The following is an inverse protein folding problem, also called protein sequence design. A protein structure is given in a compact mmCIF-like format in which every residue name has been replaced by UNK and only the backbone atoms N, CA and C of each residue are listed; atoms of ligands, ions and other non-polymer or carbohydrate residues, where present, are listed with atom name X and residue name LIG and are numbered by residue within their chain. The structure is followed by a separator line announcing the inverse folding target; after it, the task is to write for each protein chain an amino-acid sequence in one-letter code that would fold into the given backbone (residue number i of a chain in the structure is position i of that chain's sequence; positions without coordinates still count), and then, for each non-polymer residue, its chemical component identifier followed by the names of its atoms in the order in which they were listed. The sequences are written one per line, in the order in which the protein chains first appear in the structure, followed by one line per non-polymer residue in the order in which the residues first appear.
data_IF_675658209617
#
_entry.id   IF_675658209617
#
_cell.length_a   1.000
_cell.length_b   1.000
_cell.length_c   1.000
_cell.angle_alpha   90.00
_cell.angle_beta   90.00
_cell.angle_gamma   90.00
#
_symmetry.space_group_name_H-M   'P 1'
#
loop_
_entity.id
_entity.type
_entity.pdbx_description
1 polymer ?
2 non-polymer ?
3 water ?
#
# COMPACT_ATOMS: atom_id res chain seq x y z
N UNK A 2 -5.60 18.64 -14.65
CA UNK A 2 -4.71 19.51 -15.45
C UNK A 2 -5.49 20.60 -16.19
N UNK A 3 -6.45 20.20 -17.02
CA UNK A 3 -7.25 21.17 -17.79
C UNK A 3 -8.19 20.48 -18.79
N UNK A 4 -8.73 19.33 -18.40
CA UNK A 4 -9.65 18.58 -19.26
C UNK A 4 -11.09 18.78 -18.88
N UNK A 5 -11.96 18.86 -19.88
CA UNK A 5 -13.39 19.00 -19.63
C UNK A 5 -13.84 17.62 -19.13
N UNK A 6 -15.04 17.56 -18.59
CA UNK A 6 -15.57 16.31 -18.09
C UNK A 6 -15.60 15.23 -19.18
N UNK A 7 -16.01 15.60 -20.39
CA UNK A 7 -16.07 14.61 -21.47
C UNK A 7 -14.68 14.16 -21.98
N UNK A 8 -13.74 15.09 -22.06
CA UNK A 8 -12.38 14.75 -22.51
C UNK A 8 -11.74 13.80 -21.50
N UNK A 9 -12.07 14.00 -20.22
CA UNK A 9 -11.57 13.16 -19.15
C UNK A 9 -12.10 11.74 -19.35
N UNK A 10 -13.37 11.61 -19.74
CA UNK A 10 -13.95 10.28 -19.98
C UNK A 10 -13.27 9.60 -21.17
N UNK A 11 -12.99 10.35 -22.22
CA UNK A 11 -12.30 9.76 -23.37
C UNK A 11 -10.89 9.35 -22.92
N UNK A 12 -10.22 10.25 -22.19
CA UNK A 12 -8.86 9.97 -21.70
C UNK A 12 -8.80 8.78 -20.76
N UNK A 13 -9.80 8.63 -19.89
CA UNK A 13 -9.80 7.49 -18.97
C UNK A 13 -10.00 6.19 -19.74
N UNK A 14 -10.87 6.23 -20.74
CA UNK A 14 -11.13 5.04 -21.55
C UNK A 14 -9.86 4.60 -22.25
N UNK A 15 -9.12 5.56 -22.80
CA UNK A 15 -7.86 5.25 -23.49
C UNK A 15 -6.86 4.58 -22.54
N UNK A 16 -6.67 5.13 -21.34
CA UNK A 16 -5.74 4.52 -20.40
C UNK A 16 -6.18 3.14 -19.94
N UNK A 17 -7.47 2.97 -19.64
CA UNK A 17 -8.01 1.68 -19.19
C UNK A 17 -7.81 0.61 -20.28
N UNK A 18 -8.05 1.01 -21.51
CA UNK A 18 -7.92 0.11 -22.65
C UNK A 18 -6.47 -0.32 -22.84
N UNK A 19 -5.55 0.62 -22.67
CA UNK A 19 -4.14 0.32 -22.82
C UNK A 19 -3.72 -0.58 -21.66
N UNK A 20 -4.18 -0.26 -20.45
CA UNK A 20 -3.84 -1.05 -19.26
C UNK A 20 -4.34 -2.49 -19.35
N UNK A 21 -5.42 -2.71 -20.09
CA UNK A 21 -6.00 -4.04 -20.21
C UNK A 21 -5.57 -4.83 -21.44
N UNK A 22 -5.34 -4.14 -22.55
CA UNK A 22 -4.96 -4.80 -23.78
C UNK A 22 -3.54 -4.50 -24.25
N UNK A 23 -2.98 -3.39 -23.77
CA UNK A 23 -1.63 -3.03 -24.18
C UNK A 23 -1.62 -2.15 -25.42
N UNK A 24 -2.81 -1.83 -25.92
CA UNK A 24 -2.94 -0.97 -27.09
C UNK A 24 -4.12 -0.03 -26.96
N UNK A 25 -4.05 1.13 -27.65
CA UNK A 25 -5.14 2.11 -27.61
C UNK A 25 -6.39 1.60 -28.32
N UNK A 26 -7.54 2.22 -28.06
CA UNK A 26 -8.81 1.83 -28.68
C UNK A 26 -8.90 2.56 -30.02
N UNK A 27 -9.75 2.08 -30.92
CA UNK A 27 -9.93 2.75 -32.21
C UNK A 27 -10.95 3.85 -31.98
N UNK A 28 -11.12 4.73 -32.96
CA UNK A 28 -12.10 5.81 -32.85
C UNK A 28 -13.51 5.23 -32.73
N UNK A 29 -13.76 4.13 -33.45
CA UNK A 29 -15.07 3.47 -33.41
C UNK A 29 -15.37 2.92 -32.01
N UNK A 30 -14.36 2.30 -31.39
CA UNK A 30 -14.55 1.74 -30.06
C UNK A 30 -14.88 2.85 -29.06
N UNK A 31 -14.20 3.99 -29.21
CA UNK A 31 -14.45 5.11 -28.33
C UNK A 31 -15.90 5.59 -28.51
N UNK A 32 -16.31 5.80 -29.76
CA UNK A 32 -17.66 6.27 -30.06
C UNK A 32 -18.75 5.35 -29.51
N UNK A 33 -18.52 4.05 -29.67
CA UNK A 33 -19.44 3.02 -29.23
C UNK A 33 -19.61 2.99 -27.70
N UNK A 34 -18.51 2.89 -26.98
CA UNK A 34 -18.57 2.81 -25.53
C UNK A 34 -19.08 4.09 -24.87
N UNK A 35 -18.78 5.24 -25.45
CA UNK A 35 -19.24 6.48 -24.86
C UNK A 35 -20.54 7.00 -25.47
N UNK A 36 -21.11 6.24 -26.39
CA UNK A 36 -22.36 6.65 -27.00
C UNK A 36 -22.28 7.90 -27.87
N UNK A 37 -21.15 8.10 -28.54
CA UNK A 37 -21.00 9.26 -29.41
C UNK A 37 -21.76 9.01 -30.71
N UNK A 38 -22.17 10.07 -31.35
CA UNK A 38 -22.91 9.99 -32.61
C UNK A 38 -22.15 9.26 -33.73
N UNK A 39 -20.82 9.39 -33.74
CA UNK A 39 -20.05 8.75 -34.79
C UNK A 39 -18.55 8.82 -34.50
N UNK A 40 -17.74 8.16 -35.34
CA UNK A 40 -16.29 8.18 -35.14
C UNK A 40 -15.76 9.62 -35.21
N UNK A 41 -16.39 10.45 -36.06
CA UNK A 41 -16.00 11.85 -36.22
C UNK A 41 -16.04 12.58 -34.87
N UNK A 42 -17.03 12.26 -34.04
CA UNK A 42 -17.15 12.89 -32.72
C UNK A 42 -15.98 12.52 -31.83
N UNK A 43 -15.56 11.25 -31.87
CA UNK A 43 -14.43 10.79 -31.07
C UNK A 43 -13.11 11.47 -31.51
N UNK A 44 -12.96 11.64 -32.82
CA UNK A 44 -11.76 12.27 -33.38
C UNK A 44 -11.57 13.66 -32.80
N UNK A 45 -12.65 14.42 -32.72
CA UNK A 45 -12.59 15.78 -32.21
C UNK A 45 -12.06 15.82 -30.77
N UNK A 46 -12.50 14.88 -29.95
CA UNK A 46 -12.04 14.82 -28.58
C UNK A 46 -10.59 14.43 -28.51
N UNK A 47 -10.17 13.55 -29.42
CA UNK A 47 -8.78 13.11 -29.45
C UNK A 47 -7.88 14.27 -29.84
N UNK A 48 -8.37 15.08 -30.78
CA UNK A 48 -7.63 16.25 -31.22
C UNK A 48 -7.40 17.21 -30.07
N UNK A 49 -8.42 17.38 -29.24
CA UNK A 49 -8.32 18.29 -28.10
C UNK A 49 -7.36 17.73 -27.04
N UNK A 50 -7.35 16.41 -26.88
CA UNK A 50 -6.46 15.77 -25.92
C UNK A 50 -5.00 15.91 -26.40
N UNK A 51 -4.81 15.76 -27.70
CA UNK A 51 -3.48 15.90 -28.28
C UNK A 51 -3.02 17.35 -28.08
N UNK A 52 -3.97 18.26 -28.21
CA UNK A 52 -3.69 19.68 -28.05
C UNK A 52 -3.27 19.99 -26.62
N UNK A 53 -3.92 19.34 -25.66
CA UNK A 53 -3.63 19.53 -24.25
C UNK A 53 -2.37 18.77 -23.87
N UNK A 54 -1.82 18.01 -24.82
CA UNK A 54 -0.59 17.27 -24.58
C UNK A 54 -0.62 15.97 -23.78
N UNK A 55 -1.78 15.37 -23.58
CA UNK A 55 -1.82 14.13 -22.82
C UNK A 55 -1.57 12.90 -23.71
N UNK A 56 -1.80 13.06 -25.01
CA UNK A 56 -1.55 12.00 -25.99
C UNK A 56 -0.91 12.58 -27.24
N UNK A 57 -0.37 11.70 -28.07
CA UNK A 57 0.23 12.06 -29.34
C UNK A 57 -0.52 11.23 -30.37
N UNK A 58 -0.96 11.89 -31.44
CA UNK A 58 -1.69 11.23 -32.52
C UNK A 58 -0.76 10.90 -33.67
N UNK A 59 -0.57 9.61 -33.91
CA UNK A 59 0.28 9.16 -35.02
C UNK A 59 -0.64 9.00 -36.22
N UNK A 60 -0.77 10.06 -37.02
CA UNK A 60 -1.63 10.03 -38.20
C UNK A 60 -1.46 8.72 -38.96
N UNK A 61 -2.54 8.25 -39.57
CA UNK A 61 -2.47 7.01 -40.31
C UNK A 61 -2.18 5.85 -39.37
N UNK A 62 -2.45 4.63 -39.84
CA UNK A 62 -2.24 3.44 -39.03
C UNK A 62 -3.33 3.39 -37.95
N UNK A 63 -4.02 2.27 -37.86
CA UNK A 63 -5.09 2.10 -36.89
C UNK A 63 -4.51 2.10 -35.48
N UNK A 64 -5.30 2.58 -34.52
CA UNK A 64 -4.87 2.64 -33.12
C UNK A 64 -3.59 3.45 -33.00
N UNK A 65 -3.53 4.57 -33.72
CA UNK A 65 -2.36 5.42 -33.71
C UNK A 65 -2.40 6.47 -32.63
N UNK A 66 -2.37 6.01 -31.37
CA UNK A 66 -2.41 6.91 -30.23
C UNK A 66 -1.32 6.53 -29.24
N UNK A 67 -0.64 7.54 -28.71
CA UNK A 67 0.42 7.34 -27.74
C UNK A 67 0.20 8.27 -26.55
N UNK A 68 0.46 7.76 -25.36
CA UNK A 68 0.33 8.55 -24.13
C UNK A 68 1.64 9.26 -23.87
N UNK A 69 1.55 10.49 -23.39
CA UNK A 69 2.73 11.28 -23.07
C UNK A 69 2.66 11.66 -21.59
N UNK A 70 3.74 12.23 -21.08
CA UNK A 70 3.79 12.65 -19.69
C UNK A 70 3.43 11.52 -18.72
N UNK A 71 3.89 10.32 -19.02
CA UNK A 71 3.61 9.17 -18.16
C UNK A 71 4.29 9.32 -16.80
N UNK A 72 5.55 9.73 -16.81
CA UNK A 72 6.31 9.91 -15.58
C UNK A 72 5.55 10.81 -14.59
N UNK A 73 5.05 10.20 -13.52
CA UNK A 73 4.29 10.93 -12.50
C UNK A 73 4.83 10.78 -11.07
N UNK A 74 4.67 11.84 -10.27
CA UNK A 74 5.14 11.87 -8.88
C UNK A 74 4.20 11.16 -7.88
N UNK A 75 4.82 10.46 -6.93
CA UNK A 75 4.04 9.75 -5.92
C UNK A 75 3.62 8.35 -6.33
N UNK A 76 2.54 7.86 -5.73
CA UNK A 76 2.04 6.53 -6.03
C UNK A 76 0.52 6.51 -6.00
N UNK A 77 -0.09 5.90 -7.01
CA UNK A 77 -1.54 5.84 -6.98
C UNK A 77 -1.95 4.76 -5.98
N UNK A 78 -3.05 4.97 -5.29
CA UNK A 78 -3.55 3.98 -4.35
C UNK A 78 -4.75 3.28 -4.98
N UNK A 79 -4.64 1.97 -5.17
CA UNK A 79 -5.74 1.20 -5.74
C UNK A 79 -6.63 0.66 -4.62
N UNK A 80 -7.92 0.97 -4.70
CA UNK A 80 -8.89 0.50 -3.73
C UNK A 80 -9.52 -0.77 -4.25
N UNK A 81 -10.84 -0.89 -4.17
CA UNK A 81 -11.50 -2.09 -4.67
C UNK A 81 -11.31 -2.24 -6.17
N UNK A 82 -11.32 -3.47 -6.65
CA UNK A 82 -11.15 -3.77 -8.06
C UNK A 82 -12.46 -4.35 -8.59
N UNK A 83 -12.79 -4.07 -9.84
CA UNK A 83 -14.03 -4.58 -10.41
C UNK A 83 -13.73 -5.72 -11.38
N UNK A 84 -14.73 -6.58 -11.59
CA UNK A 84 -14.57 -7.69 -12.51
C UNK A 84 -14.51 -7.21 -13.95
N UNK A 85 -13.67 -7.85 -14.76
CA UNK A 85 -13.52 -7.48 -16.15
C UNK A 85 -12.81 -6.15 -16.37
N UNK A 86 -12.19 -5.62 -15.32
CA UNK A 86 -11.49 -4.34 -15.39
C UNK A 86 -10.04 -4.48 -14.96
N UNK A 87 -9.12 -3.83 -15.68
CA UNK A 87 -7.70 -3.92 -15.30
C UNK A 87 -7.52 -3.47 -13.86
N UNK A 88 -6.48 -3.96 -13.22
CA UNK A 88 -6.22 -3.59 -11.84
C UNK A 88 -6.09 -2.08 -11.72
N UNK A 89 -5.34 -1.46 -12.64
CA UNK A 89 -5.14 -0.02 -12.60
C UNK A 89 -6.15 0.85 -13.34
N UNK A 90 -7.41 0.40 -13.41
CA UNK A 90 -8.47 1.16 -14.05
C UNK A 90 -8.63 2.48 -13.28
N UNK A 91 -8.83 3.59 -14.01
CA UNK A 91 -8.99 4.89 -13.36
C UNK A 91 -10.04 4.90 -12.26
N UNK A 92 -11.12 4.15 -12.44
CA UNK A 92 -12.19 4.10 -11.45
C UNK A 92 -11.69 3.48 -10.14
N UNK A 93 -10.63 2.67 -10.20
CA UNK A 93 -10.09 2.02 -9.01
C UNK A 93 -9.16 2.92 -8.17
N UNK A 94 -8.55 3.92 -8.83
CA UNK A 94 -7.62 4.83 -8.17
C UNK A 94 -8.33 5.77 -7.21
N UNK A 95 -7.96 5.71 -5.94
CA UNK A 95 -8.57 6.56 -4.94
C UNK A 95 -7.66 7.70 -4.53
N UNK A 96 -6.62 7.95 -5.31
CA UNK A 96 -5.70 9.02 -5.00
C UNK A 96 -4.24 8.72 -5.28
N UNK A 97 -3.39 9.74 -5.18
CA UNK A 97 -1.96 9.61 -5.40
C UNK A 97 -1.31 10.15 -4.14
N UNK A 98 -0.38 9.39 -3.57
CA UNK A 98 0.29 9.85 -2.35
C UNK A 98 1.76 10.15 -2.58
N UNK A 99 2.25 11.20 -1.94
CA UNK A 99 3.65 11.58 -2.08
C UNK A 99 4.54 10.71 -1.22
N UNK A 100 4.95 9.58 -1.79
CA UNK A 100 5.83 8.65 -1.11
C UNK A 100 6.92 8.30 -2.12
N UNK A 101 8.17 8.38 -1.68
CA UNK A 101 9.33 8.07 -2.51
C UNK A 101 9.27 6.62 -2.97
N UNK A 102 9.05 6.39 -4.27
CA UNK A 102 8.97 5.02 -4.78
C UNK A 102 10.24 4.22 -4.53
N UNK A 103 11.37 4.91 -4.44
CA UNK A 103 12.65 4.21 -4.23
C UNK A 103 12.92 3.77 -2.80
N UNK A 104 11.98 4.08 -1.90
CA UNK A 104 12.13 3.62 -0.52
C UNK A 104 12.04 2.07 -0.53
N UNK A 105 11.43 1.53 -1.58
CA UNK A 105 11.27 0.09 -1.69
C UNK A 105 12.19 -0.50 -2.76
N UNK A 106 12.49 -1.79 -2.61
CA UNK A 106 13.35 -2.48 -3.55
C UNK A 106 12.79 -3.88 -3.83
N UNK A 107 12.37 -4.13 -5.07
CA UNK A 107 12.37 -3.19 -6.21
C UNK A 107 11.46 -2.01 -5.91
N UNK A 108 11.54 -0.97 -6.74
CA UNK A 108 10.72 0.22 -6.55
C UNK A 108 9.22 -0.08 -6.70
N UNK A 109 8.42 0.61 -5.90
CA UNK A 109 6.97 0.45 -5.92
C UNK A 109 6.36 1.21 -7.10
N UNK A 110 5.37 0.59 -7.73
CA UNK A 110 4.68 1.19 -8.85
C UNK A 110 3.33 1.71 -8.39
N UNK A 111 2.74 1.02 -7.42
CA UNK A 111 1.45 1.46 -6.87
C UNK A 111 1.20 0.87 -5.50
N UNK A 112 0.22 1.45 -4.80
CA UNK A 112 -0.21 0.99 -3.49
C UNK A 112 -1.56 0.30 -3.67
N UNK A 113 -1.77 -0.79 -2.94
CA UNK A 113 -3.01 -1.56 -3.02
C UNK A 113 -3.56 -1.73 -1.60
N UNK A 114 -4.85 -1.44 -1.39
CA UNK A 114 -5.42 -1.62 -0.06
C UNK A 114 -5.70 -3.11 0.19
N UNK A 115 -5.17 -3.64 1.30
CA UNK A 115 -5.36 -5.06 1.62
C UNK A 115 -6.68 -5.32 2.36
N UNK A 116 -7.36 -6.38 1.95
CA UNK A 116 -8.61 -6.75 2.60
C UNK A 116 -8.41 -8.08 3.31
N UNK A 117 -8.73 -8.12 4.59
CA UNK A 117 -8.60 -9.37 5.31
C UNK A 117 -7.31 -9.62 6.08
N UNK A 118 -7.37 -10.62 6.94
CA UNK A 118 -6.27 -10.99 7.80
C UNK A 118 -5.44 -12.20 7.34
N UNK A 119 -5.61 -12.61 6.08
CA UNK A 119 -4.87 -13.78 5.58
C UNK A 119 -3.34 -13.75 5.75
N UNK A 120 -2.72 -12.57 5.77
CA UNK A 120 -1.27 -12.48 5.88
C UNK A 120 -0.78 -11.88 7.21
N UNK A 121 -1.63 -12.00 8.21
CA UNK A 121 -1.39 -11.49 9.54
C UNK A 121 -0.03 -11.83 10.16
N UNK A 122 0.39 -13.09 10.05
CA UNK A 122 1.64 -13.51 10.66
C UNK A 122 2.91 -12.85 10.16
N UNK A 123 2.89 -12.28 8.96
CA UNK A 123 4.10 -11.58 8.53
C UNK A 123 3.88 -10.07 8.61
N UNK A 124 2.88 -9.68 9.40
CA UNK A 124 2.62 -8.26 9.62
C UNK A 124 1.79 -7.46 8.62
N UNK A 125 1.04 -8.16 7.78
CA UNK A 125 0.19 -7.45 6.83
C UNK A 125 -1.24 -7.60 7.32
N UNK A 126 -1.79 -6.48 7.78
CA UNK A 126 -3.13 -6.44 8.37
C UNK A 126 -4.21 -5.86 7.45
N UNK A 127 -5.47 -6.13 7.82
CA UNK A 127 -6.62 -5.63 7.06
C UNK A 127 -6.49 -4.12 6.96
N UNK A 128 -6.68 -3.55 5.78
CA UNK A 128 -6.57 -2.10 5.64
C UNK A 128 -5.18 -1.54 5.38
N UNK A 129 -4.15 -2.36 5.42
CA UNK A 129 -2.79 -1.87 5.15
C UNK A 129 -2.69 -1.47 3.66
N UNK A 130 -1.75 -0.55 3.37
CA UNK A 130 -1.52 -0.14 1.98
C UNK A 130 -0.28 -0.92 1.55
N UNK A 131 -0.48 -1.92 0.69
CA UNK A 131 0.63 -2.73 0.20
C UNK A 131 1.39 -2.05 -0.95
N UNK A 132 2.70 -1.95 -0.84
CA UNK A 132 3.49 -1.36 -1.92
C UNK A 132 3.77 -2.52 -2.88
N UNK A 133 3.44 -2.32 -4.15
CA UNK A 133 3.58 -3.34 -5.19
C UNK A 133 4.46 -2.96 -6.39
N UNK A 134 5.35 -3.86 -6.78
CA UNK A 134 6.21 -3.65 -7.95
C UNK A 134 5.57 -4.46 -9.09
N UNK A 135 5.11 -3.78 -10.13
CA UNK A 135 4.46 -4.43 -11.27
C UNK A 135 5.42 -5.33 -12.05
N UNK A 136 5.10 -6.61 -12.11
CA UNK A 136 5.94 -7.58 -12.80
C UNK A 136 5.25 -8.93 -12.80
N UNK A 137 5.64 -9.80 -13.72
CA UNK A 137 5.04 -11.14 -13.76
C UNK A 137 6.17 -12.13 -13.51
N UNK A 138 7.38 -11.60 -13.42
CA UNK A 138 8.55 -12.42 -13.18
C UNK A 138 8.70 -12.60 -11.68
N UNK A 139 8.12 -13.67 -11.16
CA UNK A 139 8.19 -13.92 -9.72
C UNK A 139 8.61 -15.36 -9.48
N UNK A 140 8.94 -15.69 -8.24
CA UNK A 140 9.38 -17.04 -7.90
C UNK A 140 8.62 -17.62 -6.69
N UNK A 141 8.73 -18.94 -6.54
CA UNK A 141 8.10 -19.66 -5.44
C UNK A 141 8.54 -19.07 -4.10
N UNK A 142 7.61 -18.93 -3.16
CA UNK A 142 7.99 -18.39 -1.87
C UNK A 142 7.83 -16.89 -1.72
N UNK A 143 7.62 -16.18 -2.82
CA UNK A 143 7.42 -14.73 -2.77
C UNK A 143 5.96 -14.35 -2.55
N UNK A 144 5.74 -13.20 -1.91
CA UNK A 144 4.39 -12.70 -1.67
C UNK A 144 3.99 -11.92 -2.91
N UNK A 145 2.96 -12.40 -3.59
CA UNK A 145 2.52 -11.75 -4.82
C UNK A 145 1.08 -11.30 -4.77
N UNK A 146 0.73 -10.43 -5.71
CA UNK A 146 -0.64 -9.96 -5.85
C UNK A 146 -1.08 -10.74 -7.10
N UNK A 147 -2.06 -11.62 -6.94
CA UNK A 147 -2.57 -12.42 -8.03
C UNK A 147 -4.06 -12.24 -8.24
N UNK A 148 -4.50 -12.49 -9.46
CA UNK A 148 -5.91 -12.39 -9.80
C UNK A 148 -6.41 -13.77 -10.23
N UNK A 149 -7.43 -14.25 -9.54
CA UNK A 149 -8.04 -15.57 -9.81
C UNK A 149 -9.48 -15.29 -10.29
N UNK A 150 -9.77 -15.55 -11.56
CA UNK A 150 -11.10 -15.27 -12.12
C UNK A 150 -11.64 -13.94 -11.60
N UNK A 151 -10.90 -12.87 -11.82
CA UNK A 151 -11.34 -11.54 -11.36
C UNK A 151 -11.15 -11.21 -9.89
N UNK A 152 -10.97 -12.20 -9.02
CA UNK A 152 -10.75 -11.88 -7.62
C UNK A 152 -9.25 -11.64 -7.41
N UNK A 153 -8.91 -10.57 -6.71
CA UNK A 153 -7.54 -10.23 -6.43
C UNK A 153 -7.21 -10.70 -5.01
N UNK A 154 -5.99 -11.18 -4.81
CA UNK A 154 -5.61 -11.66 -3.50
C UNK A 154 -4.10 -11.51 -3.31
N UNK A 155 -3.69 -11.44 -2.04
CA UNK A 155 -2.27 -11.30 -1.69
C UNK A 155 -1.88 -12.55 -0.90
N UNK A 156 -1.02 -13.37 -1.49
CA UNK A 156 -0.64 -14.62 -0.86
C UNK A 156 0.78 -15.03 -1.27
N UNK A 157 1.33 -16.04 -0.58
CA UNK A 157 2.65 -16.56 -0.92
C UNK A 157 2.48 -17.60 -2.03
N UNK A 158 3.32 -17.52 -3.05
CA UNK A 158 3.24 -18.40 -4.20
C UNK A 158 3.93 -19.76 -4.06
N UNK A 159 3.22 -20.80 -4.51
CA UNK A 159 3.76 -22.16 -4.53
C UNK A 159 3.24 -22.83 -5.79
N UNK A 160 4.08 -22.84 -6.82
CA UNK A 160 3.70 -23.46 -8.08
C UNK A 160 3.63 -24.96 -7.84
N UNK A 161 2.68 -25.62 -8.49
CA UNK A 161 2.51 -27.07 -8.33
C UNK A 161 2.05 -27.70 -9.66
N UNK A 162 2.94 -27.70 -10.66
CA UNK A 162 2.60 -28.27 -11.96
C UNK A 162 1.56 -27.45 -12.72
N UNK A 163 0.38 -28.03 -12.93
CA UNK A 163 -0.68 -27.31 -13.63
C UNK A 163 -1.56 -26.58 -12.62
N UNK A 164 -1.17 -26.63 -11.35
CA UNK A 164 -1.91 -25.97 -10.29
C UNK A 164 -1.00 -24.97 -9.59
N UNK A 165 -1.62 -24.07 -8.83
CA UNK A 165 -0.89 -23.08 -8.07
C UNK A 165 -1.56 -23.07 -6.72
N UNK A 166 -0.76 -23.10 -5.68
CA UNK A 166 -1.29 -23.04 -4.33
C UNK A 166 -0.86 -21.67 -3.81
N UNK A 167 -1.84 -20.92 -3.32
CA UNK A 167 -1.59 -19.59 -2.79
C UNK A 167 -1.68 -19.74 -1.29
N UNK A 168 -0.52 -19.66 -0.63
CA UNK A 168 -0.42 -19.84 0.82
C UNK A 168 -0.64 -18.59 1.66
N UNK A 169 -1.42 -18.71 2.75
CA UNK A 169 -1.71 -17.59 3.66
C UNK A 169 -0.66 -17.64 4.79
N UNK A 170 -0.65 -16.62 5.64
CA UNK A 170 0.24 -16.59 6.79
C UNK A 170 -0.68 -16.28 7.97
N UNK A 171 -1.57 -17.23 8.27
CA UNK A 171 -2.55 -17.10 9.36
C UNK A 171 -3.13 -18.51 9.56
N UNK A 172 -2.99 -19.04 10.78
CA UNK A 172 -3.44 -20.40 11.06
C UNK A 172 -4.94 -20.65 10.86
N UNK A 173 -5.76 -19.61 10.94
CA UNK A 173 -7.21 -19.76 10.71
C UNK A 173 -7.54 -19.96 9.23
N UNK A 174 -6.62 -19.63 8.34
CA UNK A 174 -6.83 -19.74 6.90
C UNK A 174 -6.27 -21.03 6.28
N UNK A 175 -6.77 -21.38 5.10
CA UNK A 175 -6.23 -22.52 4.42
C UNK A 175 -5.79 -22.06 3.02
N UNK A 176 -4.92 -22.83 2.36
CA UNK A 176 -4.43 -22.48 1.03
C UNK A 176 -5.54 -22.39 0.00
N UNK A 177 -5.29 -21.61 -1.04
CA UNK A 177 -6.20 -21.47 -2.15
C UNK A 177 -5.49 -22.21 -3.29
N UNK A 178 -6.16 -23.23 -3.85
CA UNK A 178 -5.61 -24.01 -4.94
C UNK A 178 -6.20 -23.54 -6.27
N UNK A 179 -5.36 -23.14 -7.20
CA UNK A 179 -5.86 -22.69 -8.50
C UNK A 179 -5.52 -23.72 -9.57
N UNK A 180 -6.52 -24.19 -10.31
CA UNK A 180 -6.27 -25.17 -11.37
C UNK A 180 -6.12 -24.35 -12.65
N UNK A 181 -4.90 -24.27 -13.16
CA UNK A 181 -4.60 -23.49 -14.36
C UNK A 181 -5.32 -23.96 -15.61
N UNK A 182 -5.84 -25.19 -15.56
CA UNK A 182 -6.52 -25.74 -16.71
C UNK A 182 -7.96 -25.22 -16.83
N UNK A 183 -8.53 -24.73 -15.73
CA UNK A 183 -9.90 -24.22 -15.82
C UNK A 183 -10.16 -22.85 -15.21
N UNK A 184 -9.12 -22.17 -14.73
CA UNK A 184 -9.30 -20.85 -14.16
C UNK A 184 -8.32 -19.84 -14.75
N UNK A 185 -8.75 -18.60 -14.79
CA UNK A 185 -7.91 -17.54 -15.29
C UNK A 185 -7.04 -17.15 -14.10
N UNK A 186 -5.73 -17.02 -14.33
CA UNK A 186 -4.79 -16.68 -13.27
C UNK A 186 -3.68 -15.82 -13.81
N UNK A 187 -3.44 -14.68 -13.17
CA UNK A 187 -2.38 -13.79 -13.63
C UNK A 187 -1.70 -13.13 -12.43
N UNK A 188 -0.40 -12.88 -12.57
CA UNK A 188 0.35 -12.24 -11.52
C UNK A 188 0.29 -10.76 -11.80
N UNK A 189 -0.17 -9.97 -10.83
CA UNK A 189 -0.26 -8.53 -11.00
C UNK A 189 1.01 -7.84 -10.52
N UNK A 190 1.70 -8.45 -9.56
CA UNK A 190 2.91 -7.84 -9.06
C UNK A 190 3.53 -8.51 -7.84
N UNK A 191 4.63 -7.91 -7.39
CA UNK A 191 5.38 -8.39 -6.23
C UNK A 191 5.22 -7.42 -5.07
N UNK A 192 4.93 -7.93 -3.87
CA UNK A 192 4.78 -7.06 -2.70
C UNK A 192 6.19 -6.65 -2.28
N UNK A 193 6.42 -5.35 -2.09
CA UNK A 193 7.75 -4.89 -1.71
C UNK A 193 7.79 -4.04 -0.45
N UNK A 194 6.64 -3.89 0.20
CA UNK A 194 6.60 -3.11 1.42
C UNK A 194 5.18 -2.86 1.87
N UNK A 195 5.04 -2.17 3.00
CA UNK A 195 3.74 -1.85 3.55
C UNK A 195 3.72 -0.47 4.22
N UNK A 196 2.57 0.19 4.12
CA UNK A 196 2.37 1.47 4.79
C UNK A 196 1.03 1.32 5.53
N UNK A 197 1.07 1.50 6.84
CA UNK A 197 -0.14 1.42 7.66
C UNK A 197 -0.40 2.84 8.17
N UNK A 198 -1.57 3.37 7.86
CA UNK A 198 -1.89 4.71 8.32
C UNK A 198 -3.31 4.72 8.80
N UNK B 75 9.00 15.75 4.35
CA UNK B 75 9.53 14.39 4.70
C UNK B 75 9.54 14.14 6.19
N UNK B 76 10.04 12.98 6.60
CA UNK B 76 10.12 12.60 7.99
C UNK B 76 11.50 12.16 8.40
N UNK B 77 12.01 12.71 9.51
CA UNK B 77 13.34 12.29 9.93
C UNK B 77 13.26 11.01 10.74
N UNK B 78 14.28 10.16 10.58
CA UNK B 78 14.37 8.94 11.37
C UNK B 78 15.30 9.41 12.48
N UNK B 79 14.75 9.68 13.65
CA UNK B 79 15.56 10.19 14.74
C UNK B 79 16.13 9.16 15.70
N UNK B 80 15.91 7.89 15.41
CA UNK B 80 16.45 6.88 16.30
C UNK B 80 15.72 5.55 16.29
N UNK B 81 16.02 4.77 17.31
CA UNK B 81 15.46 3.43 17.52
C UNK B 81 14.52 3.38 18.73
N UNK B 82 13.62 2.42 18.74
CA UNK B 82 12.69 2.25 19.85
C UNK B 82 12.62 0.76 20.18
N UNK B 83 12.68 0.44 21.47
CA UNK B 83 12.66 -0.95 21.92
C UNK B 83 11.27 -1.57 21.90
N UNK B 84 11.19 -2.79 21.38
CA UNK B 84 9.94 -3.55 21.32
C UNK B 84 10.29 -5.02 21.60
N UNK B 85 11.02 -5.24 22.69
CA UNK B 85 11.40 -6.60 23.07
C UNK B 85 12.81 -6.95 22.63
N UNK B 86 13.64 -5.93 22.49
CA UNK B 86 15.03 -6.10 22.08
C UNK B 86 15.88 -4.94 22.59
N UNK B 87 17.03 -5.25 23.22
CA UNK B 87 17.93 -4.23 23.76
C UNK B 87 18.46 -3.28 22.68
N UNK B 94 20.27 11.84 14.20
CA UNK B 94 19.32 11.35 13.16
C UNK B 94 20.08 10.40 12.25
N UNK B 95 19.45 9.30 11.87
CA UNK B 95 20.10 8.32 11.02
C UNK B 95 19.43 8.21 9.66
N UNK B 96 18.62 9.21 9.32
CA UNK B 96 17.94 9.18 8.03
C UNK B 96 16.83 10.20 7.89
N UNK B 97 16.37 10.37 6.66
CA UNK B 97 15.29 11.30 6.35
C UNK B 97 14.52 10.70 5.17
N UNK B 98 13.21 10.51 5.34
CA UNK B 98 12.40 9.90 4.29
C UNK B 98 11.37 10.80 3.69
N UNK B 99 11.23 10.72 2.37
CA UNK B 99 10.25 11.51 1.64
C UNK B 99 8.90 10.82 1.66
N UNK B 100 8.21 11.00 2.77
CA UNK B 100 6.89 10.42 2.96
C UNK B 100 6.02 11.51 3.60
N UNK B 101 4.99 11.91 2.87
CA UNK B 101 4.06 12.94 3.31
C UNK B 101 3.60 12.68 4.75
N UNK B 102 3.98 13.58 5.69
CA UNK B 102 3.57 13.40 7.09
C UNK B 102 2.07 13.47 7.30
N UNK B 103 1.37 14.01 6.31
CA UNK B 103 -0.09 14.14 6.37
C UNK B 103 -0.84 12.84 6.06
N UNK B 104 -0.11 11.82 5.63
CA UNK B 104 -0.74 10.53 5.34
C UNK B 104 -1.24 9.89 6.62
N UNK B 105 -0.71 10.36 7.74
CA UNK B 105 -1.09 9.83 9.05
C UNK B 105 -1.94 10.82 9.84
N UNK B 106 -2.79 10.29 10.72
CA UNK B 106 -3.66 11.14 11.55
C UNK B 106 -3.70 10.71 13.02
N UNK B 107 -3.25 11.59 13.94
CA UNK B 107 -2.72 12.91 13.61
C UNK B 107 -1.42 12.80 12.85
N UNK B 108 -0.93 13.93 12.33
CA UNK B 108 0.30 13.93 11.54
C UNK B 108 1.53 13.41 12.27
N UNK B 109 2.35 12.67 11.54
CA UNK B 109 3.58 12.12 12.09
C UNK B 109 4.61 13.23 12.17
N UNK B 110 5.43 13.20 13.23
CA UNK B 110 6.48 14.19 13.42
C UNK B 110 7.85 13.58 13.16
N UNK B 111 7.96 12.26 13.34
CA UNK B 111 9.22 11.55 13.11
C UNK B 111 9.03 10.03 13.09
N UNK B 112 10.06 9.36 12.61
CA UNK B 112 10.06 7.91 12.51
C UNK B 112 11.07 7.32 13.49
N UNK B 113 10.76 6.13 14.01
CA UNK B 113 11.65 5.46 14.93
C UNK B 113 11.76 4.03 14.39
N UNK B 114 12.97 3.48 14.43
CA UNK B 114 13.18 2.12 13.95
C UNK B 114 12.84 1.15 15.09
N UNK B 115 11.93 0.22 14.84
CA UNK B 115 11.52 -0.77 15.84
C UNK B 115 12.47 -1.97 16.01
N UNK B 116 12.73 -2.37 17.26
CA UNK B 116 13.60 -3.51 17.55
C UNK B 116 12.82 -4.56 18.36
N UNK B 117 12.74 -5.79 17.86
CA UNK B 117 12.03 -6.82 18.60
C UNK B 117 10.63 -7.12 18.09
N UNK B 118 10.05 -8.20 18.58
CA UNK B 118 8.73 -8.66 18.15
C UNK B 118 7.63 -8.50 19.22
N UNK B 119 7.85 -7.62 20.19
CA UNK B 119 6.90 -7.41 21.27
C UNK B 119 5.49 -6.95 20.83
N UNK B 120 5.40 -6.35 19.65
CA UNK B 120 4.12 -5.87 19.15
C UNK B 120 3.69 -6.58 17.86
N UNK B 121 4.23 -7.78 17.63
CA UNK B 121 3.91 -8.52 16.41
C UNK B 121 2.43 -8.78 16.16
N UNK B 122 1.65 -9.07 17.22
CA UNK B 122 0.24 -9.36 17.04
C UNK B 122 -0.61 -8.27 16.40
N UNK B 123 -0.14 -7.02 16.43
CA UNK B 123 -0.92 -5.99 15.75
C UNK B 123 -0.16 -5.51 14.53
N UNK B 124 0.73 -6.35 14.03
CA UNK B 124 1.49 -6.02 12.81
C UNK B 124 2.70 -5.11 12.88
N UNK B 125 3.23 -4.86 14.08
CA UNK B 125 4.43 -4.04 14.19
C UNK B 125 5.56 -5.06 14.34
N UNK B 126 6.42 -5.12 13.32
CA UNK B 126 7.52 -6.09 13.27
C UNK B 126 8.91 -5.51 13.46
N UNK B 127 9.86 -6.39 13.77
CA UNK B 127 11.25 -5.98 13.96
C UNK B 127 11.72 -5.32 12.66
N UNK B 128 12.38 -4.17 12.76
CA UNK B 128 12.86 -3.49 11.56
C UNK B 128 11.88 -2.47 10.97
N UNK B 129 10.60 -2.51 11.37
CA UNK B 129 9.62 -1.55 10.85
C UNK B 129 9.99 -0.12 11.28
N UNK B 130 9.51 0.85 10.53
CA UNK B 130 9.70 2.25 10.85
C UNK B 130 8.36 2.67 11.44
N UNK B 131 8.40 3.10 12.70
CA UNK B 131 7.19 3.51 13.39
C UNK B 131 7.00 5.02 13.26
N UNK B 132 5.90 5.44 12.66
CA UNK B 132 5.59 6.87 12.52
C UNK B 132 5.00 7.33 13.87
N UNK B 133 5.53 8.42 14.40
CA UNK B 133 5.12 8.93 15.71
C UNK B 133 4.66 10.38 15.70
N UNK B 134 3.62 10.66 16.48
CA UNK B 134 3.11 12.02 16.63
C UNK B 134 3.51 12.44 18.04
N UNK B 135 4.24 13.54 18.13
CA UNK B 135 4.72 14.06 19.40
C UNK B 135 3.56 14.68 20.19
N UNK B 136 3.27 14.12 21.36
CA UNK B 136 2.19 14.60 22.22
C UNK B 136 2.28 13.91 23.57
N UNK B 137 1.62 14.49 24.57
CA UNK B 137 1.62 13.94 25.92
C UNK B 137 0.25 13.39 26.25
N UNK B 138 -0.74 13.82 25.47
CA UNK B 138 -2.12 13.43 25.67
C UNK B 138 -2.54 12.10 25.04
N UNK B 139 -2.24 11.01 25.71
CA UNK B 139 -2.62 9.70 25.19
C UNK B 139 -3.61 9.10 26.19
N UNK B 140 -4.16 7.95 25.85
CA UNK B 140 -5.12 7.31 26.74
C UNK B 140 -4.96 5.79 26.69
N UNK B 141 -5.59 5.12 27.65
CA UNK B 141 -5.51 3.67 27.72
C UNK B 141 -5.93 3.02 26.42
N UNK B 142 -5.18 2.01 26.02
CA UNK B 142 -5.52 1.31 24.79
C UNK B 142 -4.69 1.73 23.59
N UNK B 143 -4.15 2.95 23.62
CA UNK B 143 -3.33 3.43 22.51
C UNK B 143 -1.88 2.90 22.55
N UNK B 144 -1.26 2.81 21.38
CA UNK B 144 0.11 2.35 21.29
C UNK B 144 0.95 3.59 21.45
N UNK B 145 1.80 3.61 22.47
CA UNK B 145 2.62 4.79 22.70
C UNK B 145 4.10 4.50 22.72
N UNK B 146 4.86 5.59 22.61
CA UNK B 146 6.30 5.52 22.68
C UNK B 146 6.61 6.12 24.05
N UNK B 147 7.16 5.32 24.95
CA UNK B 147 7.48 5.78 26.29
C UNK B 147 8.94 5.58 26.70
N UNK B 148 9.41 6.47 27.56
CA UNK B 148 10.77 6.40 28.05
C UNK B 148 10.76 6.10 29.55
N UNK B 149 11.29 4.93 29.92
CA UNK B 149 11.36 4.53 31.31
C UNK B 149 12.83 4.53 31.68
N UNK B 150 13.24 5.49 32.50
CA UNK B 150 14.64 5.57 32.92
C UNK B 150 15.57 5.68 31.71
N UNK B 151 15.21 6.56 30.79
CA UNK B 151 16.00 6.76 29.58
C UNK B 151 16.17 5.60 28.60
N UNK B 152 15.11 4.81 28.44
CA UNK B 152 15.11 3.74 27.44
C UNK B 152 13.74 3.78 26.78
N UNK B 153 13.74 4.10 25.48
CA UNK B 153 12.51 4.24 24.70
C UNK B 153 11.90 2.91 24.24
N UNK B 154 10.64 2.70 24.59
CA UNK B 154 9.92 1.49 24.22
C UNK B 154 8.56 1.82 23.59
N UNK B 155 8.00 0.83 22.90
CA UNK B 155 6.70 0.98 22.26
C UNK B 155 5.82 -0.13 22.80
N UNK B 156 4.72 0.25 23.46
CA UNK B 156 3.80 -0.70 24.05
C UNK B 156 2.40 -0.10 24.12
N UNK B 157 1.41 -0.91 24.44
CA UNK B 157 0.06 -0.42 24.60
C UNK B 157 -0.07 0.07 26.06
N UNK B 158 -0.59 1.28 26.23
CA UNK B 158 -0.72 1.89 27.55
C UNK B 158 -1.96 1.48 28.35
N UNK B 159 -1.78 1.34 29.67
CA UNK B 159 -2.87 1.07 30.59
C UNK B 159 -2.46 1.70 31.92
N UNK B 160 -2.95 2.91 32.15
CA UNK B 160 -2.66 3.64 33.36
C UNK B 160 -3.79 3.66 34.35
N UNK B 161 -3.45 3.62 35.63
CA UNK B 161 -4.43 3.67 36.71
C UNK B 161 -3.80 4.36 37.91
N UNK B 162 -4.07 5.66 38.05
CA UNK B 162 -3.51 6.41 39.15
C UNK B 162 -2.00 6.45 39.03
N UNK B 163 -1.31 5.88 40.01
CA UNK B 163 0.15 5.86 40.00
C UNK B 163 0.70 4.60 39.33
N UNK B 164 -0.19 3.72 38.90
CA UNK B 164 0.21 2.47 38.26
C UNK B 164 0.15 2.54 36.73
N UNK B 165 1.29 2.32 36.08
CA UNK B 165 1.34 2.32 34.64
C UNK B 165 1.70 0.93 34.14
N UNK B 166 0.83 0.35 33.33
CA UNK B 166 1.07 -0.96 32.77
C UNK B 166 1.36 -0.78 31.30
N UNK B 167 2.50 -1.29 30.84
CA UNK B 167 2.86 -1.21 29.44
C UNK B 167 2.73 -2.61 28.90
N UNK B 168 1.68 -2.83 28.13
CA UNK B 168 1.37 -4.14 27.59
C UNK B 168 1.87 -4.43 26.19
N UNK B 169 2.35 -5.65 25.96
CA UNK B 169 2.87 -6.02 24.63
C UNK B 169 1.70 -6.61 23.88
N UNK B 170 1.90 -6.85 22.59
CA UNK B 170 0.92 -7.53 21.78
C UNK B 170 1.67 -8.75 21.23
N UNK B 171 1.98 -9.65 22.15
CA UNK B 171 2.70 -10.90 21.90
C UNK B 171 2.57 -11.69 23.22
N UNK B 172 1.86 -12.81 23.19
CA UNK B 172 1.66 -13.59 24.41
C UNK B 172 2.93 -14.17 25.03
N UNK B 173 4.06 -14.06 24.33
CA UNK B 173 5.30 -14.57 24.89
C UNK B 173 6.00 -13.52 25.76
N UNK B 174 5.52 -12.29 25.71
CA UNK B 174 6.14 -11.22 26.49
C UNK B 174 5.41 -10.87 27.76
N UNK B 175 6.16 -10.45 28.76
CA UNK B 175 5.53 -10.05 30.02
C UNK B 175 5.19 -8.57 29.99
N UNK B 176 4.11 -8.17 30.67
CA UNK B 176 3.74 -6.76 30.69
C UNK B 176 4.73 -6.07 31.62
N UNK B 177 4.90 -4.77 31.46
CA UNK B 177 5.82 -4.02 32.30
C UNK B 177 5.03 -3.09 33.20
N UNK B 178 5.24 -3.18 34.51
CA UNK B 178 4.54 -2.32 35.45
C UNK B 178 5.49 -1.25 35.94
N UNK B 179 5.03 0.00 35.87
CA UNK B 179 5.85 1.12 36.30
C UNK B 179 5.15 1.88 37.41
N UNK B 180 5.89 2.22 38.46
CA UNK B 180 5.32 3.00 39.55
C UNK B 180 5.86 4.40 39.37
N UNK B 181 4.95 5.36 39.18
CA UNK B 181 5.38 6.73 38.95
C UNK B 181 6.08 7.41 40.12
N UNK B 182 5.83 6.96 41.35
CA UNK B 182 6.47 7.55 42.51
C UNK B 182 7.96 7.19 42.57
N UNK B 183 8.31 6.04 42.01
CA UNK B 183 9.69 5.57 42.07
C UNK B 183 10.55 5.72 40.82
N UNK B 184 9.93 5.64 39.64
CA UNK B 184 10.70 5.73 38.41
C UNK B 184 10.38 6.91 37.52
N UNK B 185 11.35 7.28 36.69
CA UNK B 185 11.17 8.38 35.75
C UNK B 185 10.37 7.78 34.61
N UNK B 186 9.37 8.50 34.14
CA UNK B 186 8.52 8.00 33.06
C UNK B 186 7.98 9.17 32.27
N UNK B 187 8.18 9.11 30.96
CA UNK B 187 7.72 10.17 30.07
C UNK B 187 7.15 9.59 28.78
N UNK B 188 6.01 10.11 28.35
CA UNK B 188 5.39 9.69 27.10
C UNK B 188 6.07 10.54 26.03
N UNK B 189 6.68 9.91 25.04
CA UNK B 189 7.35 10.65 23.98
C UNK B 189 6.37 10.97 22.87
N UNK B 190 5.49 10.02 22.56
CA UNK B 190 4.52 10.25 21.50
C UNK B 190 3.52 9.13 21.31
N UNK B 191 2.66 9.32 20.30
CA UNK B 191 1.62 8.37 19.94
C UNK B 191 1.98 7.71 18.62
N UNK B 192 1.89 6.38 18.57
CA UNK B 192 2.16 5.70 17.31
C UNK B 192 0.97 5.98 16.39
N UNK B 193 1.23 6.44 15.16
CA UNK B 193 0.13 6.71 14.22
C UNK B 193 0.30 5.96 12.90
N UNK B 194 1.34 5.15 12.80
CA UNK B 194 1.55 4.43 11.56
C UNK B 194 2.85 3.63 11.48
N UNK B 195 3.00 2.90 10.38
CA UNK B 195 4.15 2.06 10.13
C UNK B 195 4.55 2.04 8.65
N UNK B 196 5.87 1.96 8.41
CA UNK B 196 6.42 1.85 7.07
C UNK B 196 7.41 0.67 7.13
N UNK B 197 7.16 -0.33 6.31
CA UNK B 197 8.04 -1.49 6.23
C UNK B 197 8.59 -1.51 4.81
N UNK B 198 9.89 -1.35 4.68
CA UNK B 198 10.50 -1.35 3.36
C UNK B 198 11.67 -2.33 3.29
N UNK B 199 11.67 -3.30 4.19
CA UNK B 199 12.71 -4.32 4.18
C UNK B 199 14.10 -3.94 4.64
X LIG C 1 -8.61 3.82 -35.91
X LIG C 1 -7.95 4.68 -36.92
X LIG C 1 -8.96 2.52 -36.52
X LIG C 1 -7.69 3.62 -34.79
X LIG C 1 -9.84 4.49 -35.43
#
# INVERSE_FOLDING_TARGET
MKALTARQQEVFDLIRDHISQTGMPPTRAEIAQRLGFRSPNAAEEHLKALARKGVIEIVSGASRGIRLLQEEEEGLPLVGRVAAGEPLLAQQHIEGHYQVDPSLFKPNADFLLRVSGMAMKDIGIMDGDLLAVHKTQDVRNGQVVVARIDDEVTVKRLKKQGNKVELLPENSEFKPIVVDLRQQSFTIEGLAVGVIRNGDWL
MKALTARQQEVFDLIRDHISQTGMPPTRAEIAQRLGFRSPNAAEEHLKALARKGVIEIVSGASRGIRLLQEEEEGLPLVGRVAAGEPLLAQQHIEGHYQVDPSLFKPNADFLLRVSGMAMKDIGIMDGDLLAVHKTQDVRNGQVVVARIDDEVTVKRLKKQGNKVELLPENSEFKPIVVDLRQQSFTIEGLAVGVIRNGDWL
SO4 S O1 O2 O3 O4
#
